data_IF_988671990920
#
_entry.id   IF_988671990920
#
_cell.length_a   1.000
_cell.length_b   1.000
_cell.length_c   1.000
_cell.angle_alpha   90.00
_cell.angle_beta   90.00
_cell.angle_gamma   90.00
#
_symmetry.space_group_name_H-M   'P 1'
#
loop_
_entity.id
_entity.type
_entity.pdbx_description
1 polymer ?
#
# COMPACT_ATOMS: atom_id res chain seq x y z
N UNK A 1 -7.54 4.91 14.91
CA UNK A 1 -7.10 5.89 15.71
C UNK A 1 -6.08 5.61 15.24
N UNK A 2 -4.59 6.50 15.58
CA UNK A 2 -3.52 6.45 15.06
C UNK A 2 -2.42 6.91 16.01
N UNK A 3 -1.72 6.30 16.99
CA UNK A 3 -1.09 7.10 17.90
C UNK A 3 0.52 7.50 16.79
N UNK A 4 0.85 8.60 17.07
CA UNK A 4 1.73 8.96 16.22
C UNK A 4 3.08 8.76 16.48
N UNK A 5 3.38 8.32 18.40
CA UNK A 5 4.22 7.51 18.73
C UNK A 5 4.42 6.36 18.43
N UNK A 6 3.19 5.27 17.76
CA UNK A 6 3.59 4.18 17.40
C UNK A 6 2.79 3.49 18.48
N UNK A 7 2.62 3.80 19.70
CA UNK A 7 2.41 3.24 21.67
C UNK A 7 1.14 3.30 21.46
N UNK A 8 0.65 2.52 22.22
CA UNK A 8 -0.91 2.68 22.46
C UNK A 8 -1.17 3.76 23.77
N UNK A 9 -1.85 4.56 24.12
CA UNK A 9 -1.53 5.70 25.00
C UNK A 9 -3.12 5.24 26.41
N UNK A 10 -3.21 4.95 27.41
CA UNK A 10 -3.84 4.28 27.96
C UNK A 10 -5.36 5.44 28.55
N UNK A 11 -4.63 6.59 28.48
CA UNK A 11 -5.50 8.03 28.74
C UNK A 11 -6.75 7.74 27.55
N UNK A 12 -6.62 7.02 26.08
CA UNK A 12 -7.00 7.17 24.40
C UNK A 12 -8.03 6.05 24.80
N UNK A 13 -8.05 4.89 25.10
CA UNK A 13 -8.56 3.52 25.94
C UNK A 13 -10.48 4.31 26.14
N UNK A 14 -10.67 5.58 27.02
CA UNK A 14 -12.15 5.45 26.77
C UNK A 14 -12.71 6.37 25.58
N UNK A 15 -11.89 7.13 24.89
CA UNK A 15 -12.58 7.69 23.81
C UNK A 15 -12.42 6.62 22.66
N UNK A 16 -11.55 5.03 22.79
CA UNK A 16 -11.95 4.14 21.61
C UNK A 16 -12.76 3.50 21.70
N UNK A 17 -13.30 3.21 22.92
CA UNK A 17 -14.72 2.18 23.22
C UNK A 17 -15.71 2.99 23.14
N UNK A 18 -15.58 4.37 23.08
CA UNK A 18 -17.25 5.37 23.37
C UNK A 18 -17.29 5.33 21.21
N UNK A 19 -16.04 5.59 20.36
CA UNK A 19 -16.44 5.31 18.97
C UNK A 19 -16.16 4.26 17.90
N UNK A 20 -15.72 3.18 18.65
CA UNK A 20 -15.62 2.14 17.98
C UNK A 20 -14.33 2.08 17.17
N UNK A 21 -13.48 2.69 17.21
CA UNK A 21 -12.35 2.87 16.30
C UNK A 21 -11.34 2.04 16.25
N UNK A 22 -11.12 1.52 15.51
CA UNK A 22 -9.62 0.65 15.75
C UNK A 22 -8.48 1.31 15.51
N UNK A 23 -7.75 0.80 16.85
CA UNK A 23 -6.25 1.77 17.23
C UNK A 23 -5.54 0.67 16.03
N UNK A 24 -4.55 1.49 15.44
CA UNK A 24 -3.65 0.94 14.88
C UNK A 24 -2.28 1.34 15.73
N UNK A 25 -0.94 0.63 15.95
CA UNK A 25 -0.03 0.86 16.63
C UNK A 25 1.22 -0.37 15.89
N UNK A 26 2.03 0.31 16.61
CA UNK A 26 3.53 -0.89 16.15
C UNK A 26 3.16 -2.69 16.45
N UNK A 27 2.73 -2.76 16.99
CA UNK A 27 1.66 -4.07 17.23
C UNK A 27 0.81 -5.32 16.04
N UNK A 28 0.04 -4.34 15.47
CA UNK A 28 -0.54 -4.59 14.04
C UNK A 28 0.22 -4.54 13.27
N UNK A 29 0.11 -6.13 12.41
CA UNK A 29 0.72 -6.59 11.15
C UNK A 29 0.63 -5.47 9.89
N UNK A 30 -0.68 -4.76 9.82
CA UNK A 30 -0.49 -4.10 8.77
C UNK A 30 -0.76 -2.45 9.05
N UNK A 31 0.04 -2.21 8.18
CA UNK A 31 -0.05 -0.09 7.96
C UNK A 31 -1.23 -0.06 7.47
N UNK A 32 -1.65 1.36 8.51
CA UNK A 32 -2.49 2.23 8.29
C UNK A 32 -2.44 2.43 7.54
N UNK A 33 -3.75 3.05 6.01
CA UNK A 33 -3.91 3.62 5.18
C UNK A 33 -4.29 5.57 4.80
N UNK A 34 -3.68 6.29 5.25
CA UNK A 34 -4.10 7.87 4.83
C UNK A 34 -3.87 8.15 3.26
N UNK A 35 -5.15 8.74 2.36
CA UNK A 35 -4.99 8.90 1.82
C UNK A 35 -4.27 8.15 0.12
N UNK A 36 -4.30 6.86 0.77
CA UNK A 36 -3.58 6.01 -0.15
C UNK A 36 -2.18 5.53 0.30
N UNK A 37 -1.59 5.97 1.27
CA UNK A 37 -0.13 5.98 1.49
C UNK A 37 -0.41 5.54 2.68
N UNK A 38 0.87 4.62 3.15
CA UNK A 38 1.09 3.51 4.52
C UNK A 38 1.60 4.70 5.51
N UNK A 39 1.12 5.04 6.89
CA UNK A 39 1.02 4.94 7.82
C UNK A 39 1.91 4.08 8.48
N UNK A 40 2.97 4.08 8.90
CA UNK A 40 3.88 2.50 9.89
C UNK A 40 4.38 3.25 10.72
N UNK A 41 4.12 2.51 11.96
CA UNK A 41 5.27 2.65 12.98
C UNK A 41 6.45 1.35 12.78
N UNK A 42 6.32 0.70 11.97
CA UNK A 42 7.68 -0.25 11.76
C UNK A 42 7.62 -0.64 10.71
N UNK A 43 8.97 -1.32 10.02
CA UNK A 43 9.30 -1.85 8.78
C UNK A 43 8.22 -2.87 8.79
N UNK A 44 8.14 -3.52 9.60
CA UNK A 44 7.65 -5.00 8.87
C UNK A 44 6.15 -4.60 8.46
N UNK A 45 5.39 -3.37 9.32
CA UNK A 45 4.28 -3.18 8.13
C UNK A 45 4.36 -2.13 6.86
N UNK A 46 5.18 -1.20 6.61
CA UNK A 46 5.95 -0.78 5.29
C UNK A 46 6.04 -2.12 4.52
N UNK A 47 6.97 -3.72 4.85
CA UNK A 47 6.55 -4.70 4.33
C UNK A 47 5.69 -5.04 3.86
N UNK A 48 4.43 -5.57 4.74
CA UNK A 48 3.22 -6.08 4.44
C UNK A 48 2.49 -5.13 3.33
N UNK A 49 2.87 -3.87 3.72
CA UNK A 49 2.06 -2.67 2.93
C UNK A 49 2.53 -3.07 1.16
N UNK A 50 3.83 -3.20 0.86
CA UNK A 50 4.35 -3.39 -0.14
C UNK A 50 3.80 -4.46 -0.62
N UNK A 51 4.22 -5.68 -0.08
CA UNK A 51 3.67 -7.42 -0.50
C UNK A 51 2.05 -6.79 -1.30
N UNK A 52 1.22 -6.09 -0.12
CA UNK A 52 -0.26 -6.35 -0.81
C UNK A 52 -0.43 -5.18 -1.88
N UNK A 53 0.33 -4.27 -2.16
CA UNK A 53 0.35 -3.82 -3.17
C UNK A 53 1.11 -4.39 -4.69
N UNK A 54 2.21 -4.95 -4.53
CA UNK A 54 2.60 -5.83 -5.92
C UNK A 54 1.02 -7.09 -5.89
N UNK A 55 1.27 -7.61 -4.91
CA UNK A 55 -0.72 -8.51 -5.57
C UNK A 55 -1.40 -7.95 -6.37
N UNK A 56 -1.66 -7.02 -5.60
CA UNK A 56 -3.08 -5.87 -6.51
C UNK A 56 -2.97 -5.73 -7.93
N UNK A 57 -1.04 -5.70 -8.00
CA UNK A 57 -0.71 -4.67 -9.30
C UNK A 57 -0.64 -6.26 -10.41
N UNK A 58 0.01 -7.20 -9.75
CA UNK A 58 -0.13 -8.65 -10.78
C UNK A 58 -1.84 -8.83 -10.90
N UNK A 59 -2.47 -8.49 -10.44
CA UNK A 59 -3.89 -8.94 -10.17
C UNK A 59 -4.41 -7.76 -11.44
N UNK A 60 -3.98 -7.01 -11.28
CA UNK A 60 -4.65 -5.73 -12.64
C UNK A 60 -3.50 -5.97 -13.89
N UNK A 61 -2.52 -6.38 -13.94
CA UNK A 61 -1.77 -6.88 -15.32
C UNK A 61 -2.85 -8.44 -15.83
N UNK A 62 -2.81 -9.27 -14.74
CA UNK A 62 -4.10 -10.33 -15.13
C UNK A 62 -4.85 -10.04 -16.00
N UNK A 63 -5.60 -9.16 -15.37
CA UNK A 63 -7.42 -8.70 -15.73
C UNK A 63 -6.94 -8.08 -17.25
N UNK A 64 -5.41 -6.98 -16.89
CA UNK A 64 -5.21 -6.18 -18.64
C UNK A 64 -4.90 -7.10 -19.56
N UNK A 65 -4.54 -8.35 -19.30
CA UNK A 65 -3.90 -9.57 -20.56
C UNK A 65 -4.97 -10.44 -20.56
N UNK A 66 -5.96 -10.27 -19.97
CA UNK A 66 -6.88 -11.24 -20.17
C UNK A 66 -7.95 -10.50 -21.25
N UNK A 67 -8.06 -9.18 -21.54
CA UNK A 67 -8.44 -8.62 -22.41
C UNK A 67 -8.41 -8.43 -23.42
N UNK A 68 -7.38 -9.20 -24.00
CA UNK A 68 -7.02 -9.46 -25.72
C UNK A 68 -7.05 -7.72 -25.97
N UNK A 69 -5.97 -6.96 -26.01
CA UNK A 69 -5.91 -5.59 -26.11
C UNK A 69 -4.98 -5.70 -27.08
N UNK A 70 -4.82 -4.63 -27.87
CA UNK A 70 -3.30 -4.55 -28.80
C UNK A 70 -2.34 -4.40 -27.85
N UNK A 71 -1.31 -4.25 -28.68
CA UNK A 71 -0.26 -4.04 -27.42
C UNK A 71 0.09 -2.19 -27.61
N UNK A 72 -0.58 -1.94 -28.08
CA UNK A 72 -0.35 -0.33 -27.77
C UNK A 72 -1.59 0.24 -27.29
N UNK A 73 -2.72 -0.84 -27.07
CA UNK A 73 -3.80 -0.58 -26.20
C UNK A 73 -3.33 -0.52 -24.70
N UNK A 74 -2.59 -2.07 -24.43
CA UNK A 74 -1.82 -2.12 -23.23
C UNK A 74 -0.96 -1.59 -22.70
N UNK A 75 -0.17 -1.16 -23.10
CA UNK A 75 0.84 0.51 -22.91
C UNK A 75 0.46 1.54 -22.56
N UNK A 76 -1.12 1.77 -23.04
CA UNK A 76 -1.65 2.79 -22.87
C UNK A 76 -2.26 2.67 -21.04
N UNK A 77 -3.07 1.32 -21.34
CA UNK A 77 -3.13 1.35 -20.13
C UNK A 77 -2.28 0.91 -18.63
N UNK A 78 -1.29 -0.08 -19.02
CA UNK A 78 -0.31 0.29 -17.99
C UNK A 78 0.10 1.69 -17.40
N UNK A 79 0.50 2.66 -18.23
CA UNK A 79 0.91 4.05 -17.72
C UNK A 79 0.37 4.60 -17.90
N UNK A 80 -1.23 4.88 -18.08
CA UNK A 80 -2.43 5.74 -17.20
C UNK A 80 -3.06 5.14 -15.98
N UNK A 81 -3.05 4.04 -15.18
CA UNK A 81 -3.32 3.20 -14.52
C UNK A 81 -2.75 2.66 -13.16
N UNK A 82 -1.66 1.87 -14.17
CA UNK A 82 -0.28 0.95 -13.36
C UNK A 82 0.89 1.90 -13.03
N UNK A 83 1.48 2.37 -13.72
CA UNK A 83 1.99 3.59 -13.95
C UNK A 83 1.99 4.76 -13.02
N UNK A 84 0.75 5.16 -13.22
CA UNK A 84 0.61 6.84 -12.57
C UNK A 84 0.11 6.44 -11.03
N UNK A 85 -0.43 5.28 -10.57
CA UNK A 85 -0.47 4.88 -9.42
C UNK A 85 0.82 4.34 -8.55
N UNK A 86 1.55 3.89 -9.03
CA UNK A 86 3.02 3.28 -8.63
C UNK A 86 3.64 4.72 -8.33
N UNK A 87 3.66 5.39 -9.28
CA UNK A 87 4.58 7.00 -9.17
C UNK A 87 3.67 7.83 -7.97
N UNK A 88 2.63 7.87 -8.03
CA UNK A 88 1.82 8.68 -6.63
C UNK A 88 2.70 8.31 -5.28
N UNK A 89 2.17 6.49 -5.35
CA UNK A 89 2.76 6.60 -3.86
C UNK A 89 4.18 6.31 -3.64
N UNK A 90 5.27 6.23 -4.63
CA UNK A 90 6.51 6.27 -4.45
C UNK A 90 6.89 7.59 -4.67
N UNK A 91 6.65 8.78 -4.79
CA UNK A 91 6.86 9.88 -4.24
C UNK A 91 6.57 10.45 -2.71
N UNK A 92 6.18 9.08 -2.01
CA UNK A 92 5.91 9.86 -0.41
C UNK A 92 6.53 8.31 0.08
N UNK A 93 6.33 7.37 0.09
CA UNK A 93 6.52 6.00 0.65
C UNK A 93 8.20 5.49 -0.11
N UNK A 94 9.08 5.48 1.34
CA UNK A 94 10.12 4.66 0.79
C UNK A 94 9.90 2.86 0.35
N UNK A 95 10.79 2.73 -0.63
CA UNK A 95 10.36 1.46 -0.83
C UNK A 95 12.57 1.20 -1.21
N UNK A 96 11.99 -0.53 -1.21
CA UNK A 96 13.69 -0.94 -0.84
C UNK A 96 14.05 -1.38 -2.28
N UNK A 97 15.31 -1.76 -2.47
CA UNK A 97 15.70 -2.16 -3.90
C UNK A 97 14.80 -3.80 -4.58
N UNK A 98 14.86 -4.24 -3.37
CA UNK A 98 14.66 -5.93 -3.31
C UNK A 98 12.82 -5.62 -3.72
N UNK A 99 11.98 -4.90 -3.75
CA UNK A 99 10.66 -4.73 -4.07
C UNK A 99 10.29 -4.17 -5.56
N UNK A 100 11.38 -3.20 -5.79
CA UNK A 100 11.25 -3.17 -6.93
C UNK A 100 11.55 -3.91 -8.46
N UNK A 101 12.59 -5.08 -7.78
CA UNK A 101 13.09 -5.95 -8.54
C UNK A 101 11.59 -6.68 -9.15
N UNK A 102 10.54 -7.62 -8.47
CA UNK A 102 9.48 -7.72 -9.15
C UNK A 102 8.83 -7.19 -9.54
N UNK A 103 8.88 -5.49 -9.52
CA UNK A 103 7.78 -4.74 -9.77
C UNK A 103 8.09 -4.91 -11.51
N UNK A 104 9.38 -4.74 -11.67
CA UNK A 104 9.76 -4.36 -12.77
C UNK A 104 9.07 -5.45 -14.02
N UNK A 105 9.35 -6.74 -13.36
CA UNK A 105 9.10 -8.21 -14.23
C UNK A 105 7.89 -8.24 -14.40
N UNK A 106 7.05 -7.48 -13.65
CA UNK A 106 5.27 -7.49 -13.45
C UNK A 106 5.06 -6.32 -14.75
N UNK A 107 5.32 -5.02 -14.92
CA UNK A 107 5.38 -4.36 -15.87
C UNK A 107 5.85 -4.21 -16.98
#
# INVERSE_FOLDING_TARGET
>A
MISLSGHPWPQWNKTREKTSARWHDKSCPSATRYLGFPIYCNKKQLKSFWDEKIIKIERHCSILRERNLTIRGTSLLCNSVILSTLWHILRITPISESWLRPLRSIV
#
